data_IF_953473606644
#
_entry.id   IF_953473606644
#
_cell.length_a   1.000
_cell.length_b   1.000
_cell.length_c   1.000
_cell.angle_alpha   90.00
_cell.angle_beta   90.00
_cell.angle_gamma   90.00
#
_symmetry.space_group_name_H-M   'P 1'
#
loop_
_entity.id
_entity.type
_entity.pdbx_description
1 polymer ?
#
# COMPACT_ATOMS: atom_id res chain seq x y z
N UNK A 1 -7.49 7.01 -9.85
CA UNK A 1 -8.13 6.18 -8.62
C UNK A 1 -8.77 7.28 -7.61
N UNK A 2 -9.16 7.15 -7.21
CA UNK A 2 -10.32 7.41 -5.73
C UNK A 2 -9.53 5.88 -4.89
N UNK A 3 -9.90 6.04 -3.68
CA UNK A 3 -8.77 5.83 -2.30
C UNK A 3 -10.14 4.12 -2.54
N UNK A 4 -11.06 4.18 -2.61
CA UNK A 4 -12.35 3.57 -2.61
C UNK A 4 -11.68 1.88 -3.72
N UNK A 5 -11.45 2.35 -5.09
CA UNK A 5 -11.27 1.81 -6.04
C UNK A 5 -9.99 1.31 -6.10
N UNK A 6 -8.63 2.24 -5.04
CA UNK A 6 -7.87 1.48 -4.67
C UNK A 6 -7.88 0.38 -4.38
N UNK A 7 -8.57 0.57 -3.08
CA UNK A 7 -8.80 -0.50 -2.02
C UNK A 7 -9.01 -1.55 -3.10
N UNK A 8 -10.40 -1.82 -3.16
CA UNK A 8 -10.49 -2.59 -3.98
C UNK A 8 -9.98 -3.27 -4.86
N UNK A 9 -8.98 -2.52 -5.88
CA UNK A 9 -7.64 -3.03 -6.77
C UNK A 9 -6.94 -3.87 -6.14
N UNK A 10 -6.88 -3.09 -4.92
CA UNK A 10 -5.83 -4.03 -3.94
C UNK A 10 -6.16 -5.32 -3.40
N UNK A 11 -7.89 -5.57 -2.91
CA UNK A 11 -7.95 -6.31 -2.55
C UNK A 11 -7.20 -7.98 -2.20
N UNK A 12 -6.71 -8.07 -3.66
CA UNK A 12 -6.19 -9.51 -3.85
C UNK A 12 -5.16 -9.77 -3.08
N UNK A 13 -4.53 -8.90 -2.92
CA UNK A 13 -3.18 -8.77 -2.30
C UNK A 13 -3.02 -8.79 -0.62
N UNK A 14 -4.42 -9.04 -0.06
CA UNK A 14 -4.89 -9.06 1.25
C UNK A 14 -4.46 -10.33 1.66
N UNK A 15 -3.93 -10.85 3.10
CA UNK A 15 -3.75 -11.92 3.09
C UNK A 15 -2.37 -12.80 2.34
N UNK A 16 -1.79 -12.10 1.34
CA UNK A 16 -0.49 -12.41 0.87
C UNK A 16 0.52 -11.74 2.17
N UNK A 17 1.68 -12.80 1.72
CA UNK A 17 2.59 -12.17 2.53
C UNK A 17 3.66 -10.61 1.42
N UNK A 18 4.08 -9.51 2.38
CA UNK A 18 4.85 -8.45 1.90
C UNK A 18 6.05 -8.61 1.63
N UNK A 19 6.03 -8.37 -0.16
CA UNK A 19 7.42 -8.91 -0.33
C UNK A 19 7.90 -7.01 -0.80
N UNK A 20 9.06 -6.61 -0.92
CA UNK A 20 8.84 -5.20 -1.57
C UNK A 20 8.43 -5.08 -2.88
N UNK A 21 8.72 -6.51 -3.65
CA UNK A 21 8.31 -5.93 -5.42
C UNK A 21 6.99 -5.91 -5.19
N UNK A 22 6.03 -5.46 -4.12
CA UNK A 22 5.00 -5.47 -4.29
C UNK A 22 4.62 -3.97 -4.65
N UNK A 23 5.47 -3.14 -4.08
CA UNK A 23 5.59 -1.52 -4.32
C UNK A 23 5.17 -1.41 -5.64
N UNK A 24 5.87 -1.72 -6.52
CA UNK A 24 5.70 -2.04 -7.68
C UNK A 24 4.35 -2.46 -8.60
N UNK A 25 4.19 -3.35 -7.92
CA UNK A 25 2.93 -3.94 -8.71
C UNK A 25 1.72 -2.71 -8.49
N UNK A 26 2.03 -2.37 -7.01
CA UNK A 26 0.70 -1.52 -6.78
C UNK A 26 0.60 0.00 -7.38
N UNK A 27 2.14 0.50 -7.41
CA UNK A 27 2.11 1.33 -8.51
C UNK A 27 1.78 1.35 -10.21
N UNK A 28 1.78 0.26 -10.31
CA UNK A 28 0.90 -0.14 -11.83
C UNK A 28 -0.14 -0.22 -12.01
N UNK A 29 -0.77 -0.34 -10.89
CA UNK A 29 -1.96 -0.75 -10.65
C UNK A 29 -3.31 0.05 -10.28
N UNK A 30 -2.29 1.08 -9.17
CA UNK A 30 -2.94 2.31 -9.22
C UNK A 30 -2.42 3.77 -9.71
N UNK A 31 -1.42 3.51 -10.40
CA UNK A 31 -0.95 5.06 -10.95
C UNK A 31 -0.16 5.73 -10.11
N UNK A 32 0.09 5.61 -8.63
CA UNK A 32 0.21 6.38 -7.41
C UNK A 32 1.94 5.94 -7.09
N UNK A 33 2.38 6.93 -7.26
CA UNK A 33 4.44 6.45 -7.10
C UNK A 33 4.59 6.35 -5.67
N UNK A 34 3.58 6.67 -5.10
CA UNK A 34 4.73 6.85 -3.52
C UNK A 34 3.74 5.39 -2.79
N UNK A 35 4.23 4.63 -2.55
CA UNK A 35 4.15 3.74 -2.22
C UNK A 35 4.74 3.39 -0.98
N UNK A 36 4.63 3.71 0.30
CA UNK A 36 5.20 3.49 1.41
C UNK A 36 4.94 1.93 2.06
N UNK A 37 6.15 0.78 2.57
CA UNK A 37 6.46 -0.50 3.24
C UNK A 37 5.73 -0.19 4.94
N UNK A 38 5.58 -1.50 5.47
CA UNK A 38 4.92 -1.54 6.80
C UNK A 38 6.49 -1.08 7.56
N UNK A 39 7.61 -1.20 6.99
CA UNK A 39 8.54 -0.68 8.10
C UNK A 39 8.96 0.77 7.24
N UNK A 40 8.85 1.40 6.86
CA UNK A 40 9.29 2.45 6.00
C UNK A 40 9.09 3.96 6.60
N UNK A 41 9.62 4.30 7.15
CA UNK A 41 9.58 5.72 7.80
C UNK A 41 9.21 6.32 6.49
N UNK A 42 7.86 7.84 6.77
CA UNK A 42 7.33 8.46 5.93
C UNK A 42 6.89 9.76 6.58
N UNK A 43 7.45 10.74 5.92
CA UNK A 43 6.84 12.13 6.09
C UNK A 43 5.96 12.65 6.80
N UNK A 44 5.34 13.54 8.01
CA UNK A 44 3.88 13.36 8.51
C UNK A 44 3.23 14.42 7.27
N UNK A 45 4.14 14.90 6.13
CA UNK A 45 3.32 15.41 5.28
C UNK A 45 2.15 15.21 4.57
N UNK A 46 0.49 15.73 4.39
CA UNK A 46 -0.27 15.35 4.04
C UNK A 46 0.15 15.16 1.99
N UNK A 47 0.19 13.99 1.55
CA UNK A 47 0.21 13.33 0.31
C UNK A 47 -0.95 12.58 -0.10
N UNK A 48 -2.13 13.22 -0.79
CA UNK A 48 -2.91 12.49 -1.56
C UNK A 48 -2.68 11.83 -2.74
N UNK A 49 -1.23 11.15 -2.63
CA UNK A 49 -0.97 10.12 -3.53
C UNK A 49 -0.60 9.21 -2.93
N UNK A 50 -0.14 9.40 -1.46
CA UNK A 50 0.75 8.16 -0.26
C UNK A 50 0.13 6.79 -0.55
N UNK A 51 -0.10 5.64 -0.82
CA UNK A 51 -0.51 4.30 -0.10
C UNK A 51 0.43 3.64 1.32
N UNK A 52 -0.04 3.40 1.95
CA UNK A 52 0.77 2.84 3.04
C UNK A 52 0.43 1.66 3.52
N UNK A 53 1.49 0.19 3.13
CA UNK A 53 0.91 -1.12 3.32
C UNK A 53 0.92 -1.43 4.55
N UNK A 54 -0.32 -1.98 5.32
CA UNK A 54 -0.26 -2.92 6.50
C UNK A 54 -0.54 -4.42 6.91
N UNK A 55 1.47 -4.24 7.24
CA UNK A 55 1.04 -5.40 7.50
C UNK A 55 0.87 -6.02 9.62
N UNK A 56 0.69 -7.34 9.26
CA UNK A 56 0.42 -7.99 11.01
C UNK A 56 2.26 -8.41 11.25
N UNK A 57 2.10 -9.16 12.20
CA UNK A 57 3.28 -9.58 12.33
C UNK A 57 4.58 -10.21 12.22
N UNK A 58 4.09 -10.86 10.90
CA UNK A 58 4.08 -12.26 10.30
C UNK A 58 4.29 -11.56 8.79
N UNK A 59 4.50 -10.09 8.62
CA UNK A 59 4.32 -9.65 7.53
C UNK A 59 3.32 -10.01 6.24
N UNK A 60 2.34 -10.43 6.88
CA UNK A 60 1.76 -10.54 5.79
C UNK A 60 0.15 -9.18 5.69
N UNK A 61 0.13 -9.05 4.55
CA UNK A 61 -0.50 -7.29 4.20
C UNK A 61 -2.37 -8.02 4.86
N UNK A 62 -2.35 -6.72 5.65
CA UNK A 62 -3.69 -6.90 6.18
C UNK A 62 -4.58 -5.71 5.27
N UNK A 63 -4.18 -4.58 4.79
CA UNK A 63 -4.61 -3.83 4.37
C UNK A 63 -4.04 -2.58 3.63
N UNK A 64 -4.30 -1.54 3.30
CA UNK A 64 -3.68 -0.08 2.74
C UNK A 64 -4.60 0.50 3.60
N UNK A 65 -3.57 2.23 3.95
CA UNK A 65 -3.64 3.36 4.18
C UNK A 65 -3.73 4.71 3.52
N UNK A 66 -4.51 5.67 3.72
CA UNK A 66 -4.35 6.89 2.70
C UNK A 66 -4.00 7.71 3.20
N UNK A 67 -2.85 8.34 4.11
CA UNK A 67 -2.40 9.36 5.45
C UNK A 67 -2.03 10.52 4.35
#
# INVERSE_FOLDING_TARGET
MNNDEVLQALSHLVGTPYEPSVKSTITEITGRPRVVGPNEMSTKEYDINRIHIRTDANQLIQGFSFN
#
